data_IF_395010219906
#
_entry.id   IF_395010219906
#
_cell.length_a   1.000
_cell.length_b   1.000
_cell.length_c   1.000
_cell.angle_alpha   90.00
_cell.angle_beta   90.00
_cell.angle_gamma   90.00
#
_symmetry.space_group_name_H-M   'P 1'
#
loop_
_entity.id
_entity.type
_entity.pdbx_description
1 polymer ?
#
# COMPACT_ATOMS: atom_id res chain seq x y z
N UNK A 1 10.24 47.98 -11.33
CA UNK A 1 9.96 47.25 -10.10
C UNK A 1 9.87 45.76 -9.91
N UNK A 2 9.94 44.67 -10.50
CA UNK A 2 9.38 43.44 -10.13
C UNK A 2 9.27 43.06 -9.00
N UNK A 3 8.96 43.36 -7.43
CA UNK A 3 8.90 42.90 -6.11
C UNK A 3 8.97 41.24 -5.99
N UNK A 4 10.32 40.54 -5.98
CA UNK A 4 10.38 39.50 -5.55
C UNK A 4 9.80 39.16 -3.93
N UNK A 5 8.75 38.83 -4.09
CA UNK A 5 8.31 37.60 -2.45
C UNK A 5 8.99 36.45 -2.74
N UNK A 6 9.53 36.92 -1.52
CA UNK A 6 10.15 35.45 -1.25
C UNK A 6 8.26 34.51 -0.81
N UNK A 7 8.57 33.14 -1.30
CA UNK A 7 7.21 32.51 -0.85
C UNK A 7 8.34 31.35 0.03
N UNK A 8 7.95 31.43 1.56
CA UNK A 8 8.27 30.56 2.17
C UNK A 8 6.95 29.37 2.13
N UNK A 9 7.68 28.21 2.01
CA UNK A 9 7.00 26.96 2.19
C UNK A 9 6.89 26.58 3.90
N UNK A 10 5.69 26.25 4.40
CA UNK A 10 5.68 25.65 5.64
C UNK A 10 5.11 24.12 5.48
N UNK A 11 5.59 23.15 6.52
CA UNK A 11 5.73 21.79 6.53
C UNK A 11 4.40 21.93 7.07
N UNK A 12 3.75 20.86 6.63
CA UNK A 12 2.28 19.88 7.66
C UNK A 12 2.31 20.06 8.84
N UNK A 13 1.60 20.60 9.60
CA UNK A 13 1.74 20.19 11.02
C UNK A 13 1.84 19.10 11.61
N UNK A 14 2.11 18.76 12.16
CA UNK A 14 2.47 17.72 13.62
C UNK A 14 1.12 17.62 14.37
N UNK A 15 1.43 16.09 15.05
CA UNK A 15 0.15 15.95 15.88
C UNK A 15 -0.29 17.11 17.21
N UNK A 16 1.26 17.66 17.22
CA UNK A 16 1.70 18.99 18.57
C UNK A 16 0.66 20.04 18.39
N UNK A 17 0.94 20.35 16.84
CA UNK A 17 0.63 21.89 16.36
C UNK A 17 -1.19 21.12 16.30
N UNK A 18 -0.83 20.33 15.57
CA UNK A 18 -2.99 20.23 15.22
C UNK A 18 -3.82 19.66 16.33
N UNK A 19 -3.04 19.16 17.59
CA UNK A 19 -3.67 19.21 18.84
C UNK A 19 -3.69 20.68 19.51
N UNK A 20 -3.16 21.64 18.98
CA UNK A 20 -2.79 22.93 20.05
C UNK A 20 -3.98 23.79 18.92
N UNK A 21 -4.01 23.41 17.70
CA UNK A 21 -5.05 24.43 16.64
C UNK A 21 -6.53 23.94 16.82
N UNK A 22 -6.88 22.42 17.38
CA UNK A 22 -7.68 21.92 17.57
C UNK A 22 -8.49 22.97 18.96
N UNK A 23 -7.66 22.77 19.74
CA UNK A 23 -7.55 23.51 21.24
C UNK A 23 -8.11 24.73 21.15
N UNK A 24 -6.95 25.42 20.33
CA UNK A 24 -7.77 27.09 20.20
C UNK A 24 -9.18 27.31 18.94
N UNK A 25 -9.23 26.64 18.28
CA UNK A 25 -10.82 26.13 17.79
C UNK A 25 -11.80 25.71 18.69
N UNK A 26 -11.73 25.20 19.63
CA UNK A 26 -12.56 24.59 20.40
C UNK A 26 -13.45 25.59 21.35
N UNK A 27 -12.24 26.70 21.65
CA UNK A 27 -12.89 28.02 22.17
C UNK A 27 -12.68 27.94 23.75
N UNK A 28 -12.53 26.94 24.42
CA UNK A 28 -12.24 26.37 26.10
C UNK A 28 -12.15 25.03 26.50
N UNK A 29 -11.34 25.35 27.51
CA UNK A 29 -10.36 24.34 28.08
C UNK A 29 -10.97 23.38 28.12
N UNK A 30 -9.92 22.03 27.77
CA UNK A 30 -10.21 20.73 27.58
C UNK A 30 -10.16 20.06 29.00
N UNK A 31 -11.49 19.84 29.81
CA UNK A 31 -11.93 19.66 31.14
C UNK A 31 -12.05 18.00 31.38
N UNK A 32 -10.90 17.22 31.79
CA UNK A 32 -10.76 15.69 31.93
C UNK A 32 -9.79 14.67 31.41
N UNK A 33 -9.65 13.54 31.62
CA UNK A 33 -8.75 12.71 30.77
C UNK A 33 -9.68 12.01 30.02
N UNK A 34 -11.05 12.18 29.65
CA UNK A 34 -11.60 11.15 28.54
C UNK A 34 -11.28 12.52 27.16
N UNK A 35 -11.69 13.89 27.76
CA UNK A 35 -11.16 14.76 26.44
C UNK A 35 -10.13 15.10 26.17
N UNK A 36 -9.00 14.80 26.77
CA UNK A 36 -7.31 14.45 26.24
C UNK A 36 -7.65 13.37 25.42
N UNK A 37 -8.32 11.87 25.23
CA UNK A 37 -7.99 10.60 24.33
C UNK A 37 -8.70 11.44 22.89
N UNK A 38 -9.84 12.04 23.35
CA UNK A 38 -10.72 12.64 22.13
C UNK A 38 -10.06 13.45 20.55
N UNK A 39 -9.40 14.54 21.94
CA UNK A 39 -8.15 15.27 21.26
C UNK A 39 -7.44 14.94 20.70
N UNK A 40 -6.23 13.84 21.57
CA UNK A 40 -5.06 13.40 20.30
C UNK A 40 -5.44 12.20 19.27
N UNK A 41 -7.07 11.28 19.90
CA UNK A 41 -7.82 10.91 18.17
C UNK A 41 -7.98 11.96 17.48
N UNK A 42 -8.52 13.28 17.71
CA UNK A 42 -9.12 14.08 16.13
C UNK A 42 -7.98 14.85 16.03
N UNK A 43 -6.67 14.78 16.36
CA UNK A 43 -5.47 15.64 16.12
C UNK A 43 -4.90 14.35 14.64
N UNK A 44 -5.06 13.31 15.57
CA UNK A 44 -4.31 12.20 14.59
C UNK A 44 -5.25 11.83 13.71
N UNK A 45 -6.84 12.15 13.42
CA UNK A 45 -7.35 12.12 12.34
C UNK A 45 -7.41 12.79 11.52
N UNK A 46 -6.69 13.83 12.06
CA UNK A 46 -6.37 15.29 11.23
C UNK A 46 -5.01 15.65 10.91
N UNK A 47 -3.70 14.30 11.21
CA UNK A 47 -2.75 14.46 10.48
C UNK A 47 -3.08 14.34 8.57
N UNK A 48 -2.28 14.91 7.90
CA UNK A 48 -2.17 15.61 6.23
C UNK A 48 -2.69 16.33 5.81
N UNK A 49 -2.93 17.07 6.45
CA UNK A 49 -3.89 18.43 6.72
C UNK A 49 -3.55 19.70 5.96
N UNK A 50 -3.20 20.64 5.44
CA UNK A 50 -2.69 21.90 5.85
C UNK A 50 -3.23 22.73 7.25
N UNK A 51 -2.72 23.45 7.98
CA UNK A 51 -3.55 24.35 9.13
C UNK A 51 -5.02 24.52 8.84
N UNK A 52 -5.19 25.59 7.27
CA UNK A 52 -6.16 26.21 6.98
C UNK A 52 -7.19 24.87 7.17
N UNK A 53 -6.32 23.77 6.22
CA UNK A 53 -7.73 23.12 6.08
C UNK A 53 -8.42 22.18 7.08
N UNK A 54 -7.17 22.10 8.39
CA UNK A 54 -7.46 21.38 9.87
C UNK A 54 -8.29 22.06 10.47
N UNK A 55 -8.07 23.51 10.37
CA UNK A 55 -8.90 24.53 11.20
C UNK A 55 -10.11 24.51 10.35
N UNK A 56 -10.92 24.51 8.81
CA UNK A 56 -11.63 23.90 8.83
C UNK A 56 -12.54 22.81 9.26
N UNK A 57 -11.98 21.39 9.03
CA UNK A 57 -12.38 20.96 9.65
C UNK A 57 -12.97 20.57 11.15
N UNK A 58 -11.91 21.31 11.69
CA UNK A 58 -12.47 20.98 13.37
C UNK A 58 -13.48 22.17 13.22
N UNK A 59 -13.75 22.96 12.33
CA UNK A 59 -15.07 24.08 12.77
C UNK A 59 -16.10 22.92 12.60
N UNK A 60 -16.35 22.63 11.10
CA UNK A 60 -16.94 21.84 10.49
C UNK A 60 -17.46 20.42 11.87
N UNK A 61 -16.83 19.59 11.97
CA UNK A 61 -16.71 18.42 12.82
C UNK A 61 -17.23 18.88 14.24
N UNK A 62 -16.95 20.34 15.02
CA UNK A 62 -17.21 20.61 16.09
C UNK A 62 -19.16 20.89 16.40
N UNK A 63 -19.45 21.79 15.20
CA UNK A 63 -20.73 21.93 15.00
C UNK A 63 -21.81 21.06 15.15
N UNK A 64 -20.92 19.67 14.07
CA UNK A 64 -21.40 18.46 13.86
C UNK A 64 -21.80 17.78 15.22
N UNK A 65 -20.94 17.45 15.63
CA UNK A 65 -20.80 16.31 17.35
C UNK A 65 -21.15 17.23 18.55
N UNK A 66 -21.71 18.71 17.88
CA UNK A 66 -22.01 19.37 19.14
C UNK A 66 -21.01 19.61 20.50
N UNK A 67 -19.62 19.57 19.86
CA UNK A 67 -18.38 19.65 20.50
C UNK A 67 -17.73 18.49 20.17
N UNK A 68 -16.27 18.14 20.85
CA UNK A 68 -15.32 17.11 20.66
C UNK A 68 -16.42 15.81 21.03
N UNK A 69 -16.66 14.95 20.11
CA UNK A 69 -16.90 14.00 20.33
C UNK A 69 -16.98 12.77 19.31
N UNK A 70 -17.26 11.68 19.37
CA UNK A 70 -16.96 10.57 18.49
C UNK A 70 -17.61 10.80 16.93
N UNK A 71 -18.92 11.30 16.76
CA UNK A 71 -19.19 11.72 16.02
C UNK A 71 -18.71 12.58 14.73
N UNK A 72 -17.81 13.91 15.57
CA UNK A 72 -16.79 14.65 15.43
C UNK A 72 -15.77 13.96 14.54
N UNK A 73 -15.38 13.46 15.51
CA UNK A 73 -13.80 12.39 14.73
C UNK A 73 -14.36 11.73 13.51
N UNK A 74 -15.50 10.74 13.61
CA UNK A 74 -15.97 10.33 11.92
C UNK A 74 -15.78 11.24 11.01
N UNK A 75 -16.72 12.91 11.21
CA UNK A 75 -16.32 13.82 10.29
C UNK A 75 -15.31 13.93 9.92
N UNK A 76 -14.14 14.39 10.78
CA UNK A 76 -12.99 14.43 10.45
C UNK A 76 -12.23 13.59 9.44
N UNK A 77 -12.28 12.33 9.59
CA UNK A 77 -11.55 10.95 9.14
C UNK A 77 -12.49 11.31 7.59
N UNK A 78 -13.84 11.74 7.48
CA UNK A 78 -14.68 11.67 6.12
C UNK A 78 -13.91 12.86 5.39
N UNK A 79 -13.74 13.98 6.09
CA UNK A 79 -13.36 15.35 5.53
C UNK A 79 -11.82 15.30 4.95
N UNK A 80 -10.85 14.52 5.76
CA UNK A 80 -9.62 14.35 5.25
C UNK A 80 -9.48 13.39 4.34
N UNK A 81 -10.54 12.56 3.87
CA UNK A 81 -10.24 11.64 3.45
C UNK A 81 -10.80 11.85 2.05
N UNK A 82 -11.84 13.45 1.55
CA UNK A 82 -12.14 14.32 0.32
C UNK A 82 -10.77 15.32 0.14
N UNK A 83 -10.18 15.64 1.09
CA UNK A 83 -9.31 16.50 1.16
C UNK A 83 -8.55 16.12 0.24
N UNK A 84 -7.42 14.85 0.89
CA UNK A 84 -6.70 13.92 -0.01
C UNK A 84 -7.03 13.29 -1.13
N UNK A 85 -7.96 13.67 -1.78
CA UNK A 85 -8.69 13.06 -3.02
C UNK A 85 -8.14 14.04 -4.16
N UNK A 86 -7.89 15.25 -3.85
CA UNK A 86 -7.60 16.30 -4.19
C UNK A 86 -6.04 16.64 -5.15
N UNK A 87 -5.05 14.80 -4.38
CA UNK A 87 -3.72 14.93 -4.65
C UNK A 87 -3.82 13.68 -6.18
N UNK A 88 -3.62 14.51 -7.24
CA UNK A 88 -3.51 13.41 -8.11
C UNK A 88 -2.20 13.01 -7.91
N UNK A 89 -2.70 11.20 -8.00
CA UNK A 89 -2.25 10.07 -7.95
C UNK A 89 -1.68 9.22 -6.82
N UNK A 90 -2.14 10.43 -5.48
CA UNK A 90 -2.18 9.64 -4.02
C UNK A 90 -3.78 9.18 -3.38
N UNK A 91 -3.82 7.47 -3.54
CA UNK A 91 -5.32 7.37 -2.70
C UNK A 91 -4.95 6.53 -1.77
N UNK A 92 -5.77 6.90 -0.79
CA UNK A 92 -6.46 5.95 0.65
C UNK A 92 -6.82 4.91 0.34
N UNK A 93 -5.89 3.91 1.02
CA UNK A 93 -7.10 2.11 0.97
C UNK A 93 -7.31 2.01 2.41
N UNK A 94 -8.21 1.33 2.63
CA UNK A 94 -8.57 0.36 3.57
C UNK A 94 -7.85 -0.86 3.83
N UNK A 95 -7.47 -0.77 4.83
CA UNK A 95 -6.57 -1.91 4.82
C UNK A 95 -7.53 -3.52 4.69
N UNK A 96 -8.43 -3.93 3.99
CA UNK A 96 -9.41 -5.07 4.21
C UNK A 96 -9.02 -6.49 4.12
N UNK A 97 -7.31 -6.12 3.27
CA UNK A 97 -6.94 -8.04 3.38
C UNK A 97 -5.37 -7.64 4.28
N UNK A 98 -5.55 -9.15 5.44
CA UNK A 98 -4.34 -9.64 6.59
C UNK A 98 -3.19 -10.21 5.70
N UNK A 99 -2.77 -10.67 6.53
CA UNK A 99 -1.22 -12.16 5.97
C UNK A 99 -2.24 -12.98 5.64
N UNK A 100 -2.86 -13.55 6.40
CA UNK A 100 -3.74 -14.72 5.87
C UNK A 100 -4.43 -14.86 4.49
N UNK A 101 -4.83 -13.83 4.50
CA UNK A 101 -5.18 -13.67 2.67
C UNK A 101 -4.62 -13.72 1.85
N UNK A 102 -3.22 -14.04 2.10
CA UNK A 102 -2.48 -13.85 1.28
C UNK A 102 -1.70 -15.43 1.37
N UNK A 103 -1.56 -16.03 0.27
CA UNK A 103 -1.14 -17.71 0.23
C UNK A 103 0.15 -17.40 0.30
N UNK A 104 1.12 -18.60 0.51
CA UNK A 104 2.94 -18.23 0.16
C UNK A 104 2.91 -17.30 1.06
N UNK A 105 3.94 -16.81 0.50
CA UNK A 105 5.40 -16.14 0.71
C UNK A 105 5.99 -15.78 2.08
N UNK A 106 6.14 -17.12 2.71
CA UNK A 106 6.56 -17.74 4.02
C UNK A 106 7.84 -16.42 5.07
N UNK A 107 8.66 -16.70 3.74
CA UNK A 107 10.03 -15.66 4.23
C UNK A 107 9.63 -14.34 3.97
N UNK A 108 8.56 -13.52 3.11
CA UNK A 108 7.90 -12.07 3.44
C UNK A 108 7.33 -12.09 4.95
N UNK A 109 6.35 -13.02 5.44
CA UNK A 109 5.25 -13.06 5.94
C UNK A 109 6.23 -13.33 7.39
N UNK A 110 7.58 -13.69 7.49
CA UNK A 110 8.22 -14.16 8.92
C UNK A 110 9.10 -12.63 9.37
N UNK A 111 10.01 -12.38 8.26
CA UNK A 111 10.64 -10.90 8.16
C UNK A 111 9.44 -9.28 8.59
N UNK A 112 8.18 -9.57 7.87
CA UNK A 112 7.09 -8.42 8.27
C UNK A 112 7.22 -8.56 9.87
N UNK A 113 6.90 -9.75 10.62
CA UNK A 113 6.26 -10.10 11.82
C UNK A 113 7.74 -9.82 12.72
N UNK A 114 8.73 -10.04 12.32
CA UNK A 114 9.95 -9.75 13.21
C UNK A 114 10.01 -8.02 13.42
N UNK A 115 9.89 -7.12 12.53
CA UNK A 115 10.20 -5.77 11.92
C UNK A 115 9.11 -5.06 12.90
N UNK A 116 7.46 -5.73 13.18
CA UNK A 116 6.28 -5.29 13.51
C UNK A 116 6.93 -4.15 14.66
N UNK A 117 7.54 -4.62 15.51
CA UNK A 117 7.72 -4.01 16.98
C UNK A 117 8.86 -2.67 16.77
N UNK A 118 9.87 -2.74 15.12
CA UNK A 118 10.94 -1.92 15.21
C UNK A 118 10.45 -0.29 14.74
N UNK A 119 8.81 0.01 15.21
CA UNK A 119 8.61 1.44 14.95
C UNK A 119 8.44 2.17 16.27
N UNK A 120 8.70 1.15 17.56
CA UNK A 120 8.44 1.23 19.52
C UNK A 120 9.80 2.27 19.82
N UNK A 121 9.00 2.84 20.52
CA UNK A 121 10.32 3.21 21.56
C UNK A 121 11.36 2.47 22.05
N UNK A 122 10.99 0.93 22.50
CA UNK A 122 11.55 -0.13 22.91
C UNK A 122 12.81 -0.46 22.24
N UNK A 123 12.51 -0.26 20.28
CA UNK A 123 13.33 -0.75 19.32
C UNK A 123 14.53 0.52 18.95
N UNK A 124 13.73 1.70 19.44
CA UNK A 124 14.73 2.63 19.52
C UNK A 124 15.53 2.98 20.25
N UNK A 125 15.26 2.50 21.44
CA UNK A 125 15.95 2.57 22.97
C UNK A 125 17.19 1.30 22.63
N UNK A 126 16.78 0.24 21.94
CA UNK A 126 17.55 -1.12 21.59
C UNK A 126 18.30 -0.87 20.61
N UNK A 127 18.17 0.48 19.81
CA UNK A 127 19.71 0.77 19.00
C UNK A 127 18.97 0.07 17.40
N UNK A 128 17.87 -0.04 17.08
CA UNK A 128 17.51 -0.72 15.60
C UNK A 128 16.94 0.22 15.11
N UNK A 129 16.89 0.69 13.66
CA UNK A 129 16.50 1.55 12.80
C UNK A 129 15.56 1.14 12.59
N UNK A 130 14.71 2.25 12.32
CA UNK A 130 13.12 1.85 11.87
C UNK A 130 13.16 1.44 10.96
N UNK A 131 12.28 0.33 9.82
CA UNK A 131 12.05 -0.15 8.85
C UNK A 131 11.83 0.74 7.74
N UNK A 132 12.17 0.64 6.90
CA UNK A 132 11.50 2.25 5.73
C UNK A 132 11.21 1.47 4.69
N UNK A 133 11.87 0.11 4.11
CA UNK A 133 10.85 -0.27 3.01
C UNK A 133 10.93 -1.98 2.61
N UNK A 134 10.43 -2.09 1.49
CA UNK A 134 11.01 -3.56 0.58
C UNK A 134 10.50 -3.38 -0.47
N UNK A 135 11.06 -4.24 -1.44
CA UNK A 135 10.89 -3.96 -3.03
C UNK A 135 10.40 -5.50 -3.88
N UNK A 136 9.05 -5.73 -4.32
CA UNK A 136 8.55 -6.67 -4.32
C UNK A 136 8.89 -6.72 -5.65
N UNK A 137 9.99 -8.10 -6.12
CA UNK A 137 9.89 -8.21 -7.72
C UNK A 137 9.21 -9.43 -8.51
N UNK A 138 8.59 -9.52 -9.18
CA UNK A 138 7.91 -11.04 -9.66
C UNK A 138 7.62 -11.50 -10.31
N UNK A 139 6.61 -12.31 -10.94
CA UNK A 139 5.97 -12.67 -11.75
C UNK A 139 4.12 -11.78 -11.48
N UNK A 140 3.58 -11.35 -12.56
CA UNK A 140 2.35 -10.91 -12.62
C UNK A 140 0.96 -11.68 -11.57
N UNK A 141 0.57 -11.60 -11.16
CA UNK A 141 -0.79 -12.16 -10.42
C UNK A 141 -0.32 -12.69 -9.24
N UNK A 142 1.09 -12.87 -8.70
CA UNK A 142 1.67 -14.09 -7.90
C UNK A 142 1.39 -13.00 -6.43
N UNK A 143 0.35 -11.81 -6.15
CA UNK A 143 -0.06 -11.47 -4.56
C UNK A 143 1.22 -10.37 -4.43
N UNK A 144 2.27 -9.86 -5.30
CA UNK A 144 2.74 -8.60 -4.51
C UNK A 144 2.07 -7.40 -4.44
N UNK A 145 1.37 -6.82 -4.81
CA UNK A 145 -0.12 -5.66 -4.59
C UNK A 145 -0.43 -6.22 -3.11
N UNK A 146 -1.32 -7.74 -2.96
CA UNK A 146 -1.95 -8.03 -2.21
C UNK A 146 -0.94 -7.94 -0.84
N UNK A 147 0.49 -8.37 -0.66
CA UNK A 147 1.07 -8.11 0.34
C UNK A 147 1.42 -6.74 1.02
N UNK A 148 1.50 -5.72 0.08
CA UNK A 148 1.44 -4.44 0.36
C UNK A 148 0.71 -4.34 0.98
N UNK A 149 -0.88 -4.39 1.15
CA UNK A 149 -1.99 -4.75 1.59
C UNK A 149 -2.48 -4.73 3.28
N UNK A 150 -1.84 -6.62 2.87
CA UNK A 150 -1.36 -7.43 3.82
C UNK A 150 -0.62 -6.49 5.19
N UNK A 151 0.38 -5.79 4.83
CA UNK A 151 1.41 -5.45 5.65
C UNK A 151 0.82 -4.06 6.31
N UNK A 152 0.21 -3.28 5.55
CA UNK A 152 -0.35 -2.37 6.34
C UNK A 152 -1.79 -2.82 7.40
N UNK A 153 -2.18 -3.92 7.06
CA UNK A 153 -3.14 -4.59 7.93
C UNK A 153 -2.77 -5.08 9.54
N UNK A 154 -1.27 -6.00 9.09
CA UNK A 154 -0.25 -6.36 10.22
C UNK A 154 -0.32 -5.80 11.27
N UNK A 155 0.31 -3.98 10.65
CA UNK A 155 0.90 -3.13 11.56
C UNK A 155 -0.21 -1.92 11.87
N UNK A 156 -1.17 -2.22 11.70
CA UNK A 156 -2.11 -1.50 11.71
C UNK A 156 -1.90 -0.09 11.03
N UNK A 157 -0.92 0.03 10.65
CA UNK A 157 -0.67 1.51 10.09
C UNK A 157 -1.85 1.98 8.61
N UNK A 158 -2.07 3.06 8.31
CA UNK A 158 -2.49 3.62 7.30
C UNK A 158 -2.08 2.90 5.78
N UNK A 159 -2.53 2.76 4.50
CA UNK A 159 -1.78 2.33 3.62
C UNK A 159 -2.00 3.63 2.86
N UNK A 160 -1.46 4.47 2.02
CA UNK A 160 -1.48 4.82 0.98
C UNK A 160 -1.00 4.69 -0.40
N UNK A 161 -1.67 4.60 -1.20
CA UNK A 161 -1.03 4.51 -2.83
C UNK A 161 -0.63 5.35 -3.19
N UNK A 162 0.33 5.32 -4.17
CA UNK A 162 1.09 6.68 -5.12
C UNK A 162 1.19 5.86 -6.48
N UNK A 163 0.58 6.55 -7.40
CA UNK A 163 0.76 5.48 -8.63
C UNK A 163 1.48 6.99 -9.49
N UNK A 164 3.09 6.26 -9.84
CA UNK A 164 3.44 6.94 -10.63
C UNK A 164 3.72 7.44 -11.71
N UNK A 165 2.71 6.54 -12.47
CA UNK A 165 2.70 6.39 -14.11
C UNK A 165 1.49 8.14 -14.41
N UNK A 166 0.47 7.89 -12.95
CA UNK A 166 -0.63 9.22 -13.04
C UNK A 166 0.24 10.56 -12.68
N UNK A 167 1.41 10.35 -11.82
CA UNK A 167 1.82 11.25 -11.28
C UNK A 167 2.76 12.00 -12.37
N UNK A 168 3.36 11.06 -13.49
CA UNK A 168 4.32 11.28 -14.49
C UNK A 168 3.76 11.34 -16.16
N UNK A 169 2.43 11.43 -16.01
CA UNK A 169 1.33 11.84 -17.23
C UNK A 169 1.30 13.10 -17.50
N UNK A 170 0.81 13.88 -16.57
CA UNK A 170 0.81 15.54 -16.38
C UNK A 170 -0.91 15.71 -16.17
N UNK A 171 -1.16 16.80 -16.17
CA UNK A 171 -2.52 17.24 -16.00
C UNK A 171 -2.33 19.29 -15.96
N UNK A 172 -2.87 19.62 -15.29
CA UNK A 172 -2.89 21.15 -14.44
C UNK A 172 -1.60 21.47 -13.20
N UNK A 173 -0.93 20.54 -12.75
CA UNK A 173 0.14 20.34 -11.91
C UNK A 173 1.29 19.72 -12.07
N UNK A 174 2.16 20.04 -12.14
CA UNK A 174 3.47 19.26 -12.54
C UNK A 174 3.68 18.19 -11.83
N UNK A 175 4.58 17.15 -12.37
CA UNK A 175 5.26 15.94 -11.89
C UNK A 175 6.05 16.16 -10.23
N UNK A 176 6.54 17.53 -10.07
CA UNK A 176 7.06 17.78 -9.22
C UNK A 176 6.31 18.10 -8.14
N UNK A 177 5.29 18.90 -8.37
CA UNK A 177 4.85 19.32 -7.15
C UNK A 177 4.49 17.87 -6.45
N UNK A 178 3.59 17.40 -7.58
CA UNK A 178 2.99 16.28 -7.44
C UNK A 178 3.38 14.83 -6.54
N UNK A 179 4.40 15.00 -6.52
CA UNK A 179 5.48 14.23 -5.59
C UNK A 179 5.55 14.32 -4.86
N UNK A 180 5.89 16.00 -4.11
CA UNK A 180 6.62 16.69 -3.31
C UNK A 180 5.18 16.49 -2.25
N UNK A 181 4.08 16.91 -2.90
CA UNK A 181 3.20 16.78 -1.78
C UNK A 181 2.51 15.03 -1.44
N UNK A 182 2.53 14.80 -2.19
CA UNK A 182 2.46 13.14 -1.83
C UNK A 182 3.09 12.84 -0.71
N UNK A 183 4.83 12.90 -1.39
CA UNK A 183 5.86 12.47 -0.19
C UNK A 183 5.37 13.23 1.39
N UNK A 184 4.98 14.60 1.29
CA UNK A 184 4.97 15.37 2.61
C UNK A 184 3.82 14.76 2.96
N UNK A 185 2.54 14.74 2.77
CA UNK A 185 1.37 13.63 3.12
C UNK A 185 1.81 12.19 4.16
N UNK A 186 2.37 11.65 3.02
CA UNK A 186 2.91 10.66 3.56
C UNK A 186 4.14 10.92 5.34
N UNK A 187 5.08 11.68 4.92
CA UNK A 187 5.57 11.77 6.25
C UNK A 187 4.61 12.18 7.19
N UNK A 188 3.79 13.05 6.95
CA UNK A 188 3.15 13.39 8.13
C UNK A 188 1.66 12.76 8.39
N UNK A 189 1.47 11.64 7.59
CA UNK A 189 0.47 10.49 8.38
C UNK A 189 1.35 9.18 8.75
N UNK A 190 2.96 9.38 8.84
CA UNK A 190 4.02 8.35 9.91
C UNK A 190 3.42 7.73 11.32
N UNK A 191 3.35 6.57 11.61
CA UNK A 191 3.86 5.93 10.88
C UNK A 191 2.62 5.31 9.72
N UNK A 192 3.28 5.07 8.51
CA UNK A 192 2.03 5.14 7.49
C UNK A 192 3.21 3.79 6.54
N UNK A 193 2.23 2.98 5.98
CA UNK A 193 2.92 2.31 5.01
C UNK A 193 3.03 3.22 3.36
N UNK A 194 3.72 2.87 2.25
CA UNK A 194 3.31 4.25 1.47
C UNK A 194 3.60 2.80 0.20
N UNK A 195 2.25 2.38 -0.33
CA UNK A 195 2.32 1.34 -1.59
C UNK A 195 2.99 2.20 -2.85
N UNK A 196 3.79 1.80 -3.72
CA UNK A 196 4.21 2.24 -4.69
C UNK A 196 4.07 0.97 -6.05
N UNK A 197 3.27 1.21 -6.71
CA UNK A 197 2.19 -0.13 -7.43
C UNK A 197 3.06 -0.38 -8.89
N UNK A 198 4.02 -0.98 -9.74
CA UNK A 198 4.43 -0.87 -10.93
C UNK A 198 5.36 0.17 -10.93
N UNK A 199 6.53 0.39 -10.08
CA UNK A 199 7.56 1.22 -9.82
C UNK A 199 8.03 1.58 -11.30
N UNK A 200 8.37 0.26 -12.25
CA UNK A 200 8.76 0.28 -13.28
C UNK A 200 7.90 1.31 -14.44
N UNK A 201 6.87 1.64 -14.65
CA UNK A 201 5.96 2.31 -15.21
C UNK A 201 6.16 3.62 -15.04
N UNK A 202 6.41 4.26 -13.74
CA UNK A 202 7.00 5.65 -13.40
C UNK A 202 8.49 5.64 -14.58
N UNK A 203 9.31 5.04 -14.16
CA UNK A 203 10.30 5.01 -14.95
C UNK A 203 10.39 5.18 -16.51
N UNK A 204 9.13 4.22 -16.81
CA UNK A 204 9.29 4.72 -18.31
C UNK A 204 8.87 5.66 -18.59
N UNK A 205 7.49 6.40 -17.84
CA UNK A 205 6.87 7.45 -18.30
C UNK A 205 8.21 8.86 -17.97
N UNK A 206 8.97 8.67 -16.89
CA UNK A 206 9.75 9.44 -16.68
C UNK A 206 10.87 9.21 -17.72
N UNK A 207 11.34 8.18 -18.54
CA UNK A 207 12.19 8.78 -19.48
C UNK A 207 11.73 9.47 -21.10
N UNK A 208 10.94 9.49 -21.07
CA UNK A 208 10.76 10.43 -22.20
C UNK A 208 10.74 12.13 -21.84
N UNK A 209 10.90 12.47 -20.75
CA UNK A 209 11.11 13.75 -20.36
C UNK A 209 12.46 14.15 -19.22
N UNK A 210 13.21 14.40 -19.88
CA UNK A 210 14.59 15.10 -19.14
C UNK A 210 14.01 15.43 -17.93
N UNK A 211 12.89 17.10 -17.52
CA UNK A 211 12.79 16.96 -16.30
C UNK A 211 12.04 15.95 -15.39
N UNK A 212 11.07 15.18 -16.23
CA UNK A 212 10.66 13.69 -15.32
C UNK A 212 11.31 12.99 -15.09
N UNK A 213 12.74 12.30 -15.39
CA UNK A 213 13.50 12.13 -14.98
C UNK A 213 14.48 12.58 -14.11
N UNK A 214 14.46 14.16 -13.88
CA UNK A 214 15.13 14.64 -12.78
C UNK A 214 13.81 14.92 -11.50
N UNK A 215 12.50 14.71 -11.73
CA UNK A 215 11.89 14.95 -10.49
C UNK A 215 11.86 13.18 -9.78
N UNK A 216 11.56 12.48 -11.08
CA UNK A 216 12.26 10.92 -10.23
C UNK A 216 13.57 10.57 -9.57
N UNK A 217 14.61 11.44 -10.13
CA UNK A 217 15.73 11.23 -9.32
C UNK A 217 15.64 11.65 -7.82
N UNK A 218 14.48 12.91 -7.60
CA UNK A 218 14.59 13.66 -6.97
C UNK A 218 14.03 12.72 -5.71
N UNK A 219 13.13 11.75 -6.00
CA UNK A 219 12.24 11.15 -5.70
C UNK A 219 12.87 9.36 -5.39
N UNK A 220 13.75 9.07 -5.67
CA UNK A 220 14.72 8.35 -5.57
C UNK A 220 15.54 8.66 -4.06
N UNK A 221 16.09 10.20 -4.08
CA UNK A 221 16.97 10.26 -3.50
C UNK A 221 15.93 10.91 -1.73
N UNK A 222 14.83 10.75 -2.18
CA UNK A 222 13.84 11.09 -0.98
C UNK A 222 13.23 9.23 -0.30
N UNK A 223 13.45 8.17 -1.17
CA UNK A 223 13.18 6.48 -1.04
C UNK A 223 14.52 6.05 -0.20
N UNK A 224 15.61 7.09 -0.15
CA UNK A 224 16.73 6.43 0.05
C UNK A 224 16.80 6.58 1.54
N UNK A 225 17.37 5.44 2.54
CA UNK A 225 17.54 5.62 4.07
C UNK A 225 18.04 6.38 4.70
N UNK A 226 18.93 7.19 3.99
CA UNK A 226 19.63 8.48 4.87
C UNK A 226 18.65 9.67 5.24
N UNK A 227 17.78 9.97 4.37
CA UNK A 227 17.08 11.26 4.79
C UNK A 227 15.52 11.05 5.34
N UNK A 228 15.09 9.92 5.59
CA UNK A 228 13.88 10.14 6.38
C UNK A 228 13.77 10.32 7.70
N UNK A 229 13.46 11.27 8.42
CA UNK A 229 13.23 11.38 9.69
C UNK A 229 12.22 10.75 10.37
N UNK A 230 11.31 10.83 9.16
CA UNK A 230 9.63 10.07 10.13
C UNK A 230 9.64 8.80 9.32
N UNK A 231 8.71 7.90 9.87
CA UNK A 231 8.74 6.41 9.97
C UNK A 231 7.99 5.93 8.66
N UNK A 232 8.07 6.15 7.57
CA UNK A 232 7.06 5.60 6.59
C UNK A 232 7.66 4.92 5.84
N UNK A 233 6.94 3.70 5.48
CA UNK A 233 7.84 2.37 4.95
C UNK A 233 6.98 2.11 3.94
N UNK A 234 7.88 1.86 2.97
CA UNK A 234 7.12 1.89 1.07
C UNK A 234 7.43 0.92 1.43
N UNK A 235 6.81 0.47 0.60
CA UNK A 235 6.50 -1.05 -0.43
C UNK A 235 6.11 -0.53 -1.82
N UNK A 236 7.00 -1.26 -2.29
CA UNK A 236 7.21 -0.83 -3.87
C UNK A 236 7.21 -2.40 -4.38
N UNK A 237 6.28 -2.37 -5.73
CA UNK A 237 6.11 -3.74 -6.66
C UNK A 237 7.14 -3.08 -8.01
N UNK A 238 7.30 -3.91 -8.32
CA UNK A 238 7.54 -4.50 -9.74
C UNK A 238 7.59 -5.84 -10.54
N UNK A 239 7.32 -5.77 -12.14
CA UNK A 239 6.95 -7.06 -13.19
C UNK A 239 8.12 -7.21 -13.59
N UNK A 240 8.33 -6.10 -14.50
CA UNK A 240 10.05 -5.99 -15.12
C UNK A 240 10.79 -5.65 -14.38
N UNK A 241 11.90 -6.11 -14.05
CA UNK A 241 13.48 -5.44 -13.61
C UNK A 241 14.32 -4.72 -14.90
N UNK A 242 13.73 -5.37 -16.14
CA UNK A 242 14.83 -4.65 -16.67
C UNK A 242 14.75 -2.86 -17.18
N UNK A 243 13.30 -2.65 -17.01
CA UNK A 243 13.20 -1.44 -16.70
C UNK A 243 13.47 -0.29 -15.47
N UNK A 244 13.97 -1.39 -14.69
CA UNK A 244 14.49 -0.59 -13.25
C UNK A 244 16.03 0.10 -13.51
N UNK A 245 16.37 0.68 -13.14
CA UNK A 245 17.60 1.40 -12.88
C UNK A 245 18.38 0.68 -11.94
N UNK A 246 19.49 0.81 -12.37
CA UNK A 246 20.71 0.13 -10.94
C UNK A 246 20.52 0.55 -9.97
N UNK A 247 20.18 2.16 -9.49
CA UNK A 247 20.14 3.24 -8.78
C UNK A 247 19.38 2.59 -7.64
N UNK A 248 18.33 1.76 -8.09
CA UNK A 248 17.10 1.65 -7.07
C UNK A 248 17.69 0.32 -6.49
N UNK A 249 17.84 -0.41 -7.41
CA UNK A 249 18.90 -1.94 -6.17
C UNK A 249 19.98 -1.35 -5.32
N UNK A 250 20.45 -0.37 -5.60
CA UNK A 250 21.42 -0.22 -4.64
C UNK A 250 21.33 -0.10 -3.01
N UNK A 251 22.49 -1.01 -2.24
CA UNK A 251 21.77 -0.97 -0.64
C UNK A 251 21.77 0.15 -0.24
N UNK A 252 20.94 0.41 0.90
CA UNK A 252 20.20 1.87 0.58
C UNK A 252 19.39 2.07 0.48
N UNK A 253 18.36 2.23 -0.21
CA UNK A 253 17.15 2.07 -0.31
C UNK A 253 15.84 1.73 0.19
N UNK A 254 15.53 0.12 0.00
CA UNK A 254 15.47 -0.51 0.33
C UNK A 254 15.84 -1.36 1.45
N UNK A 255 15.54 -2.01 2.40
CA UNK A 255 15.77 -3.01 3.12
C UNK A 255 15.63 -4.25 3.01
N UNK A 256 14.70 -4.53 2.54
CA UNK A 256 14.81 -5.61 1.83
C UNK A 256 14.33 -6.01 0.03
N UNK A 257 14.70 -6.92 -0.17
CA UNK A 257 14.13 -7.13 -2.04
C UNK A 257 13.65 -8.49 -1.76
N UNK A 258 12.46 -8.65 -2.24
CA UNK A 258 12.22 -10.28 -2.64
C UNK A 258 11.57 -10.47 -3.59
N UNK A 259 12.12 -11.36 -4.28
CA UNK A 259 11.67 -11.83 -5.29
C UNK A 259 10.61 -13.13 -5.04
N UNK A 260 9.32 -12.73 -5.82
CA UNK A 260 7.75 -13.73 -6.22
C UNK A 260 7.55 -14.22 -7.16
N UNK A 261 7.88 -15.91 -6.85
CA UNK A 261 7.59 -16.03 -8.06
C UNK A 261 6.52 -16.77 -8.31
N UNK A 262 5.63 -17.71 -9.19
CA UNK A 262 4.81 -18.83 -9.36
C UNK A 262 4.87 -19.30 -7.93
N UNK A 263 4.02 -19.67 -7.24
CA UNK A 263 3.32 -20.67 -5.88
C UNK A 263 3.96 -21.80 -6.40
N UNK A 264 4.62 -22.02 -5.64
CA UNK A 264 5.29 -24.06 -4.96
C UNK A 264 3.44 -24.43 -5.12
N UNK A 265 3.71 -25.85 -5.38
CA UNK A 265 2.43 -26.47 -5.38
C UNK A 265 1.79 -26.66 -4.06
N UNK A 266 2.16 -26.50 -2.49
CA UNK A 266 1.49 -26.26 -1.27
C UNK A 266 1.24 -24.98 -1.23
N UNK A 267 1.62 -23.87 -1.39
CA UNK A 267 1.00 -22.68 -2.10
C UNK A 267 -0.07 -22.20 -2.76
N UNK A 268 -0.25 -22.87 -3.97
CA UNK A 268 -1.18 -23.11 -4.70
C UNK A 268 -2.46 -24.00 -3.93
N UNK A 269 -2.15 -24.84 -3.28
CA UNK A 269 -2.68 -25.47 -2.12
C UNK A 269 -3.74 -24.43 -1.39
N UNK A 270 -3.11 -23.57 -0.52
CA UNK A 270 -3.32 -22.47 0.10
C UNK A 270 -4.24 -20.92 -0.03
N UNK A 271 -3.35 -21.10 -1.82
CA UNK A 271 -4.15 -19.59 -2.54
C UNK A 271 -5.66 -20.68 -2.80
N UNK A 272 -5.96 -21.90 -3.38
CA UNK A 272 -7.58 -22.40 -3.60
C UNK A 272 -8.14 -22.58 -2.30
N UNK A 273 -7.83 -22.63 -1.24
CA UNK A 273 -8.82 -22.81 -0.10
C UNK A 273 -8.69 -21.67 0.58
N UNK A 274 -7.91 -20.16 0.41
CA UNK A 274 -8.25 -19.13 0.21
C UNK A 274 -9.32 -18.22 -0.61
N UNK A 275 -9.42 -18.99 -1.21
CA UNK A 275 -10.38 -18.53 -2.65
C UNK A 275 -11.84 -19.35 -2.00
N UNK A 276 -11.98 -20.52 -2.31
CA UNK A 276 -13.13 -21.38 -2.03
C UNK A 276 -13.57 -20.24 -0.50
N UNK A 277 -13.30 -20.58 0.66
CA UNK A 277 -13.59 -19.36 1.93
C UNK A 277 -14.38 -18.28 1.50
N UNK A 278 -13.22 -17.47 1.21
CA UNK A 278 -13.95 -16.41 0.87
C UNK A 278 -15.42 -16.38 -0.29
N UNK A 279 -15.65 -17.17 -0.42
CA UNK A 279 -16.81 -17.38 -1.53
C UNK A 279 -17.79 -18.45 -0.95
N UNK A 280 -17.72 -18.36 0.20
CA UNK A 280 -18.60 -19.40 1.42
C UNK A 280 -18.47 -20.64 1.14
N UNK A 281 -17.30 -21.08 0.55
CA UNK A 281 -17.56 -22.58 0.71
C UNK A 281 -16.28 -23.09 1.17
N UNK A 282 -16.53 -24.70 1.76
CA UNK A 282 -15.53 -24.82 2.95
C UNK A 282 -14.53 -25.84 2.31
N UNK A 283 -13.26 -25.42 2.17
CA UNK A 283 -12.05 -26.24 1.43
C UNK A 283 -12.04 -26.79 1.84
N UNK A 284 -12.18 -27.67 3.30
CA UNK A 284 -11.97 -29.49 3.05
C UNK A 284 -13.27 -30.75 2.55
N UNK A 285 -14.00 -29.57 1.67
CA UNK A 285 -14.60 -30.49 0.97
C UNK A 285 -14.29 -30.58 -0.17
N UNK A 286 -13.26 -29.95 -0.75
CA UNK A 286 -12.32 -30.29 -2.26
C UNK A 286 -10.80 -30.95 -1.92
N UNK A 287 -10.48 -32.21 -3.18
CA UNK A 287 -9.12 -32.47 -2.90
C UNK A 287 -8.54 -31.28 -3.41
N UNK A 288 -8.08 -30.59 -2.22
CA UNK A 288 -7.15 -29.37 -2.65
C UNK A 288 -5.70 -29.86 -3.41
N UNK A 289 -4.99 -30.96 -2.78
CA UNK A 289 -4.03 -31.25 -2.67
C UNK A 289 -3.70 -32.04 -4.64
N UNK A 290 -4.95 -32.42 -4.61
CA UNK A 290 -4.83 -32.97 -6.02
C UNK A 290 -5.73 -32.03 -7.41
N UNK A 291 -6.01 -31.03 -7.02
CA UNK A 291 -5.88 -29.79 -7.67
C UNK A 291 -4.68 -28.94 -7.68
N UNK A 292 -3.92 -28.69 -6.84
CA UNK A 292 -3.04 -27.96 -6.45
C UNK A 292 -1.80 -28.26 -7.82
N UNK A 293 -1.77 -30.30 -7.49
CA UNK A 293 -1.04 -30.66 -8.44
C UNK A 293 -1.28 -30.40 -9.93
N UNK A 294 -2.58 -30.38 -10.58
CA UNK A 294 -3.39 -30.14 -11.49
C UNK A 294 -2.97 -28.42 -12.20
N UNK A 295 -2.71 -27.53 -11.14
CA UNK A 295 -2.47 -26.10 -11.21
C UNK A 295 -1.29 -25.85 -11.56
N UNK A 296 -0.45 -26.60 -11.95
CA UNK A 296 1.28 -26.25 -12.70
C UNK A 296 0.99 -24.67 -13.05
N UNK A 297 1.94 -24.30 -12.78
CA UNK A 297 2.91 -23.16 -13.47
C UNK A 297 1.29 -21.69 -13.32
N UNK A 298 0.14 -22.00 -12.43
CA UNK A 298 -0.86 -21.05 -12.30
C UNK A 298 -0.13 -20.16 -11.32
N UNK A 299 -0.73 -18.49 -11.71
CA UNK A 299 -0.32 -17.70 -10.87
C UNK A 299 -1.63 -17.36 -10.00
N UNK A 300 -1.26 -16.42 -8.46
CA UNK A 300 -2.79 -16.81 -7.67
C UNK A 300 -3.51 -16.29 -8.32
N UNK A 301 -3.81 -14.69 -9.30
CA UNK A 301 -4.23 -14.54 -9.75
C UNK A 301 -5.23 -15.22 -10.80
N UNK A 302 -4.74 -16.23 -11.75
CA UNK A 302 -5.46 -17.46 -12.47
C UNK A 302 -5.98 -18.10 -11.61
N UNK A 303 -5.31 -19.16 -10.22
CA UNK A 303 -6.39 -19.44 -9.64
C UNK A 303 -7.95 -19.27 -9.27
N UNK A 304 -7.48 -17.91 -8.44
CA UNK A 304 -9.00 -16.72 -8.80
C UNK A 304 -9.50 -16.85 -9.56
N UNK A 305 -9.03 -16.43 -10.69
CA UNK A 305 -10.45 -16.58 -11.82
C UNK A 305 -10.91 -18.08 -11.86
N UNK A 306 -9.95 -19.18 -11.85
CA UNK A 306 -10.86 -20.66 -12.41
C UNK A 306 -11.40 -21.20 -10.94
N UNK A 307 -10.92 -21.01 -9.58
CA UNK A 307 -12.29 -21.26 -8.70
C UNK A 307 -13.45 -19.81 -9.28
N UNK A 308 -13.48 -18.72 -9.56
CA UNK A 308 -14.87 -17.90 -10.20
C UNK A 308 -15.36 -18.76 -11.62
N UNK A 309 -14.59 -19.12 -12.09
CA UNK A 309 -14.98 -19.60 -13.62
C UNK A 309 -15.92 -21.16 -12.87
N UNK A 310 -15.16 -21.72 -12.06
CA UNK A 310 -15.96 -23.43 -11.57
C UNK A 310 -17.44 -22.40 -11.13
N UNK A 311 -17.18 -21.42 -10.25
CA UNK A 311 -18.65 -20.86 -9.47
C UNK A 311 -19.84 -20.63 -10.58
N UNK A 312 -19.46 -19.85 -11.60
CA UNK A 312 -20.13 -19.73 -12.88
C UNK A 312 -20.58 -20.32 -13.34
N UNK A 313 -19.97 -21.89 -13.78
CA UNK A 313 -20.60 -23.23 -14.46
C UNK A 313 -21.88 -23.36 -13.63
N UNK A 314 -21.38 -23.96 -12.03
CA UNK A 314 -22.08 -24.91 -11.26
C UNK A 314 -23.47 -23.67 -11.04
N UNK A 315 -23.00 -22.28 -11.20
CA UNK A 315 -24.71 -21.36 -10.65
C UNK A 315 -25.48 -21.38 -12.02
N UNK A 316 -24.48 -21.23 -13.17
CA UNK A 316 -25.40 -21.17 -14.39
C UNK A 316 -26.32 -22.95 -14.80
N UNK A 317 -25.89 -23.99 -13.93
CA UNK A 317 -26.77 -24.85 -14.42
C UNK A 317 -27.47 -25.47 -12.80
N UNK A 318 -27.51 -24.30 -12.04
CA UNK A 318 -28.08 -24.40 -10.77
C UNK A 318 -28.19 -25.19 -9.54
N UNK A 319 -26.95 -25.66 -9.86
CA UNK A 319 -26.25 -26.63 -8.80
C UNK A 319 -25.27 -26.18 -7.76
N UNK A 320 -24.99 -27.12 -6.50
CA UNK A 320 -23.57 -26.74 -6.21
C UNK A 320 -22.69 -26.96 -6.87
N UNK A 321 -21.47 -26.52 -6.57
CA UNK A 321 -19.60 -26.24 -6.77
C UNK A 321 -19.04 -27.45 -6.62
N UNK A 322 -18.97 -28.29 -7.53
CA UNK A 322 -18.08 -29.78 -7.38
C UNK A 322 -16.68 -29.48 -7.72
N UNK A 323 -15.94 -30.66 -7.39
CA UNK A 323 -14.49 -30.93 -7.39
C UNK A 323 -14.11 -31.02 -9.35
N UNK A 324 -14.96 -31.57 -9.78
CA UNK A 324 -15.15 -31.44 -11.38
C UNK A 324 -14.93 -30.00 -12.17
N UNK A 325 -16.09 -29.15 -11.47
CA UNK A 325 -15.84 -27.54 -11.90
C UNK A 325 -14.55 -27.48 -11.62
N UNK A 326 -14.09 -27.38 -10.69
CA UNK A 326 -12.87 -26.90 -10.06
C UNK A 326 -11.63 -27.23 -11.03
N UNK A 327 -11.50 -28.54 -11.53
CA UNK A 327 -10.78 -29.22 -12.13
C UNK A 327 -10.68 -28.87 -13.57
N UNK A 328 -11.46 -28.77 -14.10
CA UNK A 328 -12.40 -28.09 -15.45
C UNK A 328 -11.72 -26.81 -15.72
N UNK A 329 -12.02 -25.85 -14.58
CA UNK A 329 -11.89 -24.56 -14.67
C UNK A 329 -10.38 -23.89 -14.84
N UNK A 330 -9.30 -25.46 -13.84
CA UNK A 330 -7.83 -25.31 -13.76
C UNK A 330 -7.23 -25.39 -15.29
N UNK A 331 -7.90 -26.67 -15.98
CA UNK A 331 -7.53 -27.56 -17.07
C UNK A 331 -7.94 -26.15 -18.12
N UNK A 332 -8.91 -25.10 -18.21
CA UNK A 332 -9.63 -24.32 -19.26
C UNK A 332 -8.71 -23.17 -19.46
N UNK A 333 -7.74 -22.91 -17.79
CA UNK A 333 -7.08 -21.81 -17.80
C UNK A 333 -5.37 -21.66 -18.44
N UNK A 334 -5.73 -20.94 -19.49
CA UNK A 334 -4.20 -21.06 -19.85
C UNK A 334 -3.13 -20.45 -19.02
N UNK A 335 -2.16 -20.79 -18.75
CA UNK A 335 -1.02 -19.82 -17.78
C UNK A 335 -0.15 -18.96 -18.19
N UNK A 336 -0.47 -17.80 -17.92
CA UNK A 336 0.48 -16.83 -18.09
C UNK A 336 1.91 -17.05 -18.46
N UNK A 337 2.29 -18.17 -17.58
CA UNK A 337 3.90 -18.69 -17.74
C UNK A 337 4.29 -19.01 -19.17
N UNK A 338 3.05 -19.70 -19.86
CA UNK A 338 3.38 -20.06 -21.29
C UNK A 338 2.97 -19.25 -22.43
N UNK A 339 2.54 -18.21 -22.00
CA UNK A 339 2.94 -16.99 -22.76
C UNK A 339 4.20 -16.18 -22.68
N UNK A 340 4.46 -15.87 -21.51
CA UNK A 340 5.92 -15.08 -21.20
C UNK A 340 6.74 -16.20 -20.69
N UNK A 341 7.16 -17.36 -21.10
CA UNK A 341 8.31 -18.17 -20.50
C UNK A 341 9.77 -17.33 -20.10
N UNK A 342 9.87 -17.18 -21.34
CA UNK A 342 11.58 -16.01 -21.34
C UNK A 342 11.44 -15.25 -20.96
N UNK A 343 10.33 -14.00 -20.53
CA UNK A 343 10.48 -13.12 -19.72
C UNK A 343 10.62 -13.86 -18.18
N UNK A 344 9.43 -14.81 -17.82
CA UNK A 344 10.05 -15.21 -16.68
C UNK A 344 11.18 -15.95 -16.10
N UNK A 345 11.55 -16.01 -17.19
CA UNK A 345 12.74 -17.26 -17.22
C UNK A 345 14.36 -15.87 -17.01
N UNK A 346 14.33 -14.77 -18.02
CA UNK A 346 14.88 -13.90 -17.60
C UNK A 346 14.91 -13.37 -16.21
N UNK A 347 13.78 -13.07 -15.62
CA UNK A 347 13.27 -12.25 -14.54
C UNK A 347 13.65 -12.66 -13.24
N UNK A 348 14.00 -14.48 -13.55
CA UNK A 348 14.50 -15.75 -12.01
C UNK A 348 15.88 -15.97 -12.98
N UNK A 349 16.61 -15.72 -13.32
CA UNK A 349 17.92 -15.39 -14.00
C UNK A 349 18.23 -14.45 -13.47
N UNK A 350 17.55 -13.12 -13.10
CA UNK A 350 18.31 -12.06 -12.49
C UNK A 350 17.88 -11.93 -11.27
N UNK A 351 17.43 -12.74 -10.54
CA UNK A 351 16.70 -12.77 -9.20
C UNK A 351 18.18 -13.89 -8.63
N UNK A 352 18.59 -14.51 -9.19
CA UNK A 352 19.81 -15.50 -8.56
C UNK A 352 21.16 -14.99 -8.72
#
# INVERSE_FOLDING_TARGET
LVRELGRVELPLPREEELSALLTRVAGAEVRGGDEQGLLADAARASLGLTASEAVRVFRKALVHGQGLSEPAIQSIVREKRQALRRIPALTFHEAGSGLGDVGGLGELKRWLRERRRAFGDEARRFGLPAPRGLLLLGVQGCGKSLSAKAVAREWRFPLLRLDLAAAFAGGDRSPEATIREATQVAESLAPVVLWIDEIEKGFVASGLDPRASRVFGSFLVWLSLSEKQSPVFVVATANDVTQLPPELLRRGRFDELFFVDLPSEEERREILAIHLARRGRDPLQFPLEELAAEAERLSGAELEQAVTAALYTAFAESRELTDNDLANAIQETVPLYDTYEERIKELRDWAR
#
